data_IF_765421439457
#
_entry.id   IF_765421439457
#
_cell.length_a   1.000
_cell.length_b   1.000
_cell.length_c   1.000
_cell.angle_alpha   90.00
_cell.angle_beta   90.00
_cell.angle_gamma   90.00
#
_symmetry.space_group_name_H-M   'P 1'
#
loop_
_entity.id
_entity.type
_entity.pdbx_description
1 polymer ?
#
# COMPACT_ATOMS: atom_id res chain seq x y z
N UNK A 1 -18.89 -22.18 -22.29
CA UNK A 1 -18.90 -21.96 -20.78
C UNK A 1 -17.92 -21.75 -19.90
N UNK A 2 -17.63 -22.87 -19.83
CA UNK A 2 -16.55 -23.54 -18.98
C UNK A 2 -15.23 -22.35 -18.99
N UNK A 3 -15.05 -22.07 -20.46
CA UNK A 3 -13.36 -22.06 -20.65
C UNK A 3 -13.71 -20.19 -20.73
N UNK A 4 -14.29 -19.76 -20.71
CA UNK A 4 -14.62 -17.93 -20.42
C UNK A 4 -14.46 -17.69 -18.83
N UNK A 5 -15.53 -19.15 -17.85
CA UNK A 5 -14.63 -18.97 -16.60
C UNK A 5 -13.63 -19.25 -16.18
N UNK A 6 -12.53 -20.28 -17.10
CA UNK A 6 -11.37 -20.41 -16.73
C UNK A 6 -10.30 -19.14 -16.79
N UNK A 7 -10.94 -18.51 -17.89
CA UNK A 7 -10.15 -17.31 -18.52
C UNK A 7 -9.70 -16.26 -17.55
N UNK A 8 -11.12 -15.77 -17.03
CA UNK A 8 -11.36 -15.08 -15.91
C UNK A 8 -11.08 -15.88 -14.22
N UNK A 9 -11.15 -16.51 -13.99
CA UNK A 9 -10.23 -17.15 -13.18
C UNK A 9 -8.73 -16.91 -13.48
N UNK A 10 -8.26 -17.30 -14.22
CA UNK A 10 -6.25 -16.89 -14.79
C UNK A 10 -5.86 -15.68 -14.59
N UNK A 11 -6.90 -14.59 -15.11
CA UNK A 11 -6.77 -13.09 -14.68
C UNK A 11 -6.79 -13.06 -13.77
N UNK A 12 -7.59 -13.56 -13.15
CA UNK A 12 -7.95 -13.24 -11.27
C UNK A 12 -6.41 -13.73 -10.67
N UNK A 13 -5.56 -15.00 -10.75
CA UNK A 13 -4.80 -15.53 -10.53
C UNK A 13 -3.81 -14.82 -10.54
N UNK A 14 -3.81 -14.30 -12.00
CA UNK A 14 -2.38 -13.22 -12.64
C UNK A 14 -2.56 -11.61 -11.73
N UNK A 15 -4.24 -11.13 -11.98
CA UNK A 15 -4.09 -9.73 -10.75
C UNK A 15 -3.21 -10.45 -9.60
N UNK A 16 -3.77 -11.04 -8.76
CA UNK A 16 -3.10 -11.51 -7.27
C UNK A 16 -1.65 -11.86 -7.59
N UNK A 17 -0.87 -12.27 -8.45
CA UNK A 17 0.73 -12.48 -8.12
C UNK A 17 1.36 -11.24 -8.52
N UNK A 18 0.57 -10.25 -9.31
CA UNK A 18 1.00 -9.00 -9.55
C UNK A 18 0.98 -8.03 -8.27
N UNK A 19 -0.16 -8.55 -7.22
CA UNK A 19 -0.13 -7.67 -6.04
C UNK A 19 1.18 -7.83 -5.09
N UNK A 20 1.03 -9.33 -4.89
CA UNK A 20 2.49 -10.18 -4.16
C UNK A 20 3.77 -9.43 -4.83
N UNK A 21 3.68 -9.32 -6.06
CA UNK A 21 5.07 -8.90 -6.80
C UNK A 21 5.07 -7.39 -6.80
N UNK A 22 3.94 -6.64 -6.25
CA UNK A 22 4.23 -5.01 -6.15
C UNK A 22 4.56 -5.00 -4.24
N UNK A 23 4.09 -5.84 -3.51
CA UNK A 23 4.55 -6.09 -1.62
C UNK A 23 5.83 -6.39 -2.00
N UNK A 24 6.39 -7.44 -2.62
CA UNK A 24 7.55 -7.23 -2.28
C UNK A 24 8.68 -6.11 -3.28
N UNK A 25 8.46 -5.23 -3.72
CA UNK A 25 8.69 -4.38 -4.56
C UNK A 25 8.85 -3.23 -3.85
N UNK A 26 7.87 -2.79 -2.97
CA UNK A 26 7.67 -2.32 -1.93
C UNK A 26 9.06 -2.27 -1.06
N UNK A 27 8.81 -3.53 -0.58
CA UNK A 27 9.39 -4.21 0.54
C UNK A 27 11.63 -3.78 0.16
N UNK A 28 11.65 -4.14 -1.38
CA UNK A 28 13.12 -3.55 -2.13
C UNK A 28 13.30 -2.73 -1.68
N UNK A 29 12.77 -1.91 -2.48
CA UNK A 29 12.58 -0.62 -2.71
C UNK A 29 12.94 0.56 -1.54
N UNK A 30 12.27 0.16 -0.53
CA UNK A 30 12.26 0.91 0.61
C UNK A 30 12.99 0.46 1.72
N UNK A 31 13.74 -0.62 1.37
CA UNK A 31 15.14 -1.57 2.13
C UNK A 31 16.25 -0.79 1.70
N UNK A 32 16.80 -0.72 0.04
CA UNK A 32 17.34 0.06 -0.50
C UNK A 32 17.30 1.75 -0.21
N UNK A 33 16.26 2.46 -0.15
CA UNK A 33 16.75 3.73 0.00
C UNK A 33 16.83 3.79 1.74
N UNK A 34 16.66 2.98 2.40
CA UNK A 34 17.14 2.95 3.91
C UNK A 34 18.46 2.49 4.05
N UNK A 35 18.77 1.77 3.30
CA UNK A 35 20.16 1.82 3.30
C UNK A 35 20.88 2.72 2.66
N UNK A 36 20.54 3.07 1.65
CA UNK A 36 21.76 4.40 1.27
C UNK A 36 21.64 5.67 2.16
N UNK A 37 20.11 5.79 2.96
CA UNK A 37 19.43 6.83 4.27
C UNK A 37 20.87 6.56 4.86
N UNK A 38 21.01 5.77 5.77
CA UNK A 38 21.90 5.11 6.95
C UNK A 38 23.13 4.98 6.01
N UNK A 39 23.59 4.53 5.16
CA UNK A 39 24.73 4.49 4.39
C UNK A 39 25.43 5.44 4.14
N UNK A 40 25.06 6.44 3.97
CA UNK A 40 25.04 8.29 3.69
C UNK A 40 25.51 8.45 5.02
N UNK A 41 24.71 8.45 6.08
CA UNK A 41 25.05 9.16 7.23
C UNK A 41 26.65 9.23 7.63
N UNK A 42 27.22 7.92 7.24
CA UNK A 42 28.25 7.63 7.46
C UNK A 42 29.64 8.56 6.74
N UNK A 43 29.35 8.90 4.94
CA UNK A 43 30.29 9.72 4.27
C UNK A 43 30.15 11.19 4.57
N UNK A 44 31.12 11.60 4.19
CA UNK A 44 31.27 13.17 3.87
C UNK A 44 30.67 13.76 3.23
N UNK A 45 29.20 13.30 2.44
CA UNK A 45 27.85 13.83 1.63
C UNK A 45 26.96 13.82 2.35
N UNK A 46 27.06 14.45 4.01
CA UNK A 46 25.58 14.05 4.41
C UNK A 46 24.54 15.00 3.53
N UNK A 47 24.65 16.28 3.14
CA UNK A 47 24.21 17.18 2.34
C UNK A 47 22.95 16.62 1.48
N UNK A 48 22.96 15.16 1.01
CA UNK A 48 22.21 14.71 -0.41
C UNK A 48 21.30 13.73 1.35
N UNK A 49 21.86 13.28 2.34
CA UNK A 49 20.61 12.62 3.10
C UNK A 49 19.18 12.89 2.85
N UNK A 50 18.70 14.17 3.12
CA UNK A 50 17.29 14.43 3.84
C UNK A 50 16.78 14.23 2.05
N UNK A 51 16.79 14.67 1.33
CA UNK A 51 16.50 14.47 0.03
C UNK A 51 16.19 12.79 -0.62
N UNK A 52 17.39 11.72 0.33
CA UNK A 52 17.12 10.39 0.14
C UNK A 52 15.72 9.48 1.26
N UNK A 53 15.80 10.15 1.92
CA UNK A 53 14.57 10.00 3.20
C UNK A 53 13.21 10.80 2.95
N UNK A 54 13.00 11.62 1.88
CA UNK A 54 12.07 12.24 1.57
C UNK A 54 11.56 11.44 0.38
N UNK A 55 12.29 11.16 -0.53
CA UNK A 55 11.82 10.15 -1.40
C UNK A 55 10.97 8.61 -1.12
N UNK A 56 11.59 8.01 0.03
CA UNK A 56 10.83 6.82 0.55
C UNK A 56 9.49 6.75 0.94
N UNK A 57 8.64 7.96 1.45
CA UNK A 57 6.98 7.68 1.38
C UNK A 57 6.45 8.32 0.14
N UNK A 58 7.38 8.95 -1.11
CA UNK A 58 6.67 9.02 -2.30
C UNK A 58 6.79 7.93 -3.06
N UNK A 59 7.97 7.10 -2.86
CA UNK A 59 7.81 5.67 -4.03
C UNK A 59 6.84 4.62 -2.99
N UNK A 60 6.77 4.50 -1.98
CA UNK A 60 5.00 4.19 -1.05
C UNK A 60 3.81 4.14 -1.68
N UNK A 61 4.15 5.29 -1.59
CA UNK A 61 2.68 5.86 -2.09
C UNK A 61 2.54 5.60 -3.77
N UNK A 62 3.23 5.94 -4.27
CA UNK A 62 3.44 5.24 -5.95
C UNK A 62 2.89 3.44 -5.76
N UNK A 63 3.67 2.80 -5.42
CA UNK A 63 3.17 1.19 -5.47
C UNK A 63 2.13 1.07 -4.53
N UNK A 64 1.65 2.20 -3.86
CA UNK A 64 0.24 1.71 -3.16
C UNK A 64 -1.34 2.07 -4.14
N UNK A 65 -1.02 2.90 -4.98
CA UNK A 65 -1.59 3.71 -6.03
C UNK A 65 -1.86 2.83 -6.79
N UNK A 66 -0.96 2.02 -7.26
CA UNK A 66 -0.79 1.11 -8.38
C UNK A 66 -1.72 -0.29 -8.09
N UNK A 67 -1.22 -0.62 -6.77
CA UNK A 67 -1.84 -1.72 -5.75
C UNK A 67 -3.33 -1.79 -5.92
N UNK A 68 -4.02 0.07 -5.55
CA UNK A 68 -5.25 -0.31 -5.36
C UNK A 68 -5.92 -0.39 -6.88
N UNK A 69 -5.43 0.38 -7.86
CA UNK A 69 -5.35 0.08 -9.30
C UNK A 69 -6.08 -1.70 -9.61
N UNK A 70 -5.30 -2.63 -9.49
CA UNK A 70 -5.33 -4.31 -9.13
C UNK A 70 -5.97 -4.64 -8.36
N UNK A 71 -6.39 -3.86 -7.26
CA UNK A 71 -7.30 -4.36 -6.29
C UNK A 71 -8.96 -4.23 -6.94
N UNK A 72 -9.08 -3.13 -7.31
CA UNK A 72 -10.02 -3.14 -8.66
C UNK A 72 -10.67 -3.75 -9.01
N UNK A 73 -9.81 -4.06 -10.39
CA UNK A 73 -9.87 -5.48 -11.18
C UNK A 73 -10.13 -6.53 -10.45
N UNK A 74 -9.78 -7.03 -9.15
CA UNK A 74 -10.09 -8.53 -8.88
C UNK A 74 -11.35 -8.31 -8.23
N UNK A 75 -11.95 -7.04 -7.85
CA UNK A 75 -13.47 -6.63 -7.39
C UNK A 75 -14.14 -7.00 -8.38
N UNK A 76 -13.66 -6.38 -9.59
CA UNK A 76 -14.64 -6.70 -10.70
C UNK A 76 -15.06 -7.70 -10.80
N UNK A 77 -13.90 -8.38 -11.06
CA UNK A 77 -13.84 -9.70 -11.86
C UNK A 77 -14.67 -10.78 -10.46
N UNK A 78 -14.94 -10.09 -9.29
CA UNK A 78 -15.37 -11.19 -8.41
C UNK A 78 -16.61 -10.70 -8.27
N UNK A 79 -17.32 -9.49 -8.63
CA UNK A 79 -18.46 -8.95 -8.77
C UNK A 79 -19.47 -9.79 -10.22
N UNK A 80 -18.64 -9.88 -11.46
CA UNK A 80 -19.41 -10.01 -12.10
C UNK A 80 -19.23 -11.50 -12.26
N UNK A 81 -18.62 -12.51 -11.64
CA UNK A 81 -18.59 -13.73 -11.19
C UNK A 81 -19.43 -14.27 -10.33
N UNK A 82 -20.23 -13.38 -9.18
CA UNK A 82 -21.28 -13.30 -8.15
C UNK A 82 -22.71 -13.44 -9.24
N UNK A 83 -22.91 -12.72 -10.21
CA UNK A 83 -24.16 -12.11 -11.20
C UNK A 83 -24.29 -13.77 -11.72
N UNK A 84 -23.11 -14.44 -12.15
CA UNK A 84 -23.02 -15.27 -12.95
C UNK A 84 -23.18 -17.29 -12.21
N UNK A 85 -24.52 -16.85 -11.49
CA UNK A 85 -24.73 -17.97 -10.36
C UNK A 85 -25.06 -19.54 -11.20
N UNK A 86 -24.41 -20.34 -11.49
CA UNK A 86 -23.91 -21.56 -11.82
C UNK A 86 -24.39 -22.42 -9.96
N UNK A 87 -24.97 -23.49 -10.02
CA UNK A 87 -25.46 -23.82 -8.72
C UNK A 87 -23.93 -24.31 -8.29
N UNK A 88 -23.21 -25.11 -8.65
CA UNK A 88 -21.80 -25.62 -7.91
C UNK A 88 -21.16 -24.23 -7.31
N UNK A 89 -21.13 -22.90 -8.42
CA UNK A 89 -20.86 -21.87 -7.74
C UNK A 89 -20.75 -21.03 -6.35
N UNK A 90 -22.48 -21.18 -6.51
CA UNK A 90 -23.12 -20.73 -5.29
C UNK A 90 -22.89 -21.57 -4.30
N UNK A 91 -22.94 -22.55 -4.21
CA UNK A 91 -22.83 -23.71 -2.96
C UNK A 91 -21.74 -23.35 -2.26
N UNK A 92 -20.02 -23.13 -3.45
CA UNK A 92 -18.53 -22.85 -3.26
C UNK A 92 -18.59 -20.96 -2.60
N UNK A 93 -19.48 -20.13 -3.31
CA UNK A 93 -19.80 -18.90 -2.38
C UNK A 93 -19.84 -18.67 -1.19
N UNK A 94 -21.24 -19.84 -1.03
CA UNK A 94 -21.51 -19.70 0.26
C UNK A 94 -20.68 -20.34 1.31
N UNK A 95 -19.94 -20.86 1.23
CA UNK A 95 -18.64 -22.04 1.81
C UNK A 95 -17.86 -20.80 2.01
N UNK A 96 -17.20 -19.75 1.24
CA UNK A 96 -16.54 -19.04 1.29
C UNK A 96 -16.60 -17.64 1.84
N UNK A 97 -18.32 -17.76 1.99
CA UNK A 97 -19.19 -16.15 2.84
C UNK A 97 -19.05 -16.81 4.29
N UNK A 98 -18.97 -17.53 4.45
CA UNK A 98 -19.40 -18.31 6.16
C UNK A 98 -17.57 -17.89 6.10
N UNK A 99 -16.67 -18.22 5.98
CA UNK A 99 -15.07 -18.17 6.16
C UNK A 99 -14.99 -16.78 5.57
N UNK A 100 -15.14 -16.00 5.12
CA UNK A 100 -15.00 -14.50 4.77
C UNK A 100 -15.19 -13.92 5.86
N UNK A 101 -16.62 -14.36 6.65
CA UNK A 101 -17.34 -13.47 7.27
C UNK A 101 -16.64 -13.54 9.36
N UNK A 102 -15.48 -14.76 8.90
CA UNK A 102 -14.88 -15.61 10.10
C UNK A 102 -13.63 -14.45 11.05
N UNK A 103 -12.82 -14.07 9.33
CA UNK A 103 -11.38 -13.53 9.93
C UNK A 103 -10.70 -12.57 8.53
N UNK A 104 -10.46 -13.17 7.71
CA UNK A 104 -9.11 -12.72 6.27
C UNK A 104 -9.27 -11.91 5.47
N UNK A 105 -10.62 -11.12 5.11
CA UNK A 105 -10.32 -10.13 3.59
C UNK A 105 -9.93 -9.16 3.97
N UNK A 106 -10.41 -8.71 5.43
CA UNK A 106 -10.14 -6.83 5.56
C UNK A 106 -8.04 -7.02 6.22
N UNK A 107 -7.75 -7.93 6.49
CA UNK A 107 -6.48 -7.91 6.78
C UNK A 107 -5.12 -7.63 5.87
N UNK A 108 -5.50 -8.36 4.62
CA UNK A 108 -4.38 -7.79 4.02
C UNK A 108 -4.17 -6.42 3.10
N UNK A 109 -5.50 -6.04 2.79
CA UNK A 109 -5.90 -4.44 2.48
C UNK A 109 -5.39 -3.40 3.60
N UNK A 110 -5.39 -3.76 5.08
CA UNK A 110 -5.23 -2.98 6.39
C UNK A 110 -4.22 -2.97 6.28
N UNK A 111 -3.14 -3.99 6.15
CA UNK A 111 -1.82 -4.10 6.60
C UNK A 111 -0.74 -3.52 5.17
N UNK A 112 -1.72 -3.41 4.19
CA UNK A 112 -0.67 -2.81 2.77
C UNK A 112 -0.77 -1.22 3.49
N UNK A 113 -1.82 -0.96 3.69
CA UNK A 113 -2.45 0.80 4.09
C UNK A 113 -1.67 1.03 5.50
N UNK A 114 -1.50 0.07 6.50
CA UNK A 114 -0.81 0.53 7.85
C UNK A 114 0.65 0.69 7.71
N UNK A 115 1.15 0.09 6.88
CA UNK A 115 2.92 -0.13 6.59
C UNK A 115 3.25 1.34 5.99
N UNK A 116 2.27 1.87 5.07
CA UNK A 116 2.68 3.19 4.65
C UNK A 116 2.59 4.15 5.49
N UNK A 117 1.67 3.98 6.46
CA UNK A 117 1.13 5.04 7.36
C UNK A 117 2.00 4.91 8.44
N UNK A 118 2.59 3.77 9.07
CA UNK A 118 3.90 3.41 10.04
C UNK A 118 4.89 4.14 9.58
N UNK A 119 5.44 4.26 7.93
CA UNK A 119 6.46 4.58 7.31
C UNK A 119 6.57 5.99 7.70
N UNK A 120 5.65 6.67 6.81
CA UNK A 120 5.30 8.45 6.89
C UNK A 120 4.96 8.55 8.65
N UNK A 121 4.36 8.04 9.29
CA UNK A 121 4.44 8.64 10.77
C UNK A 121 5.64 8.26 11.37
N UNK A 122 6.43 7.30 11.11
CA UNK A 122 8.19 7.37 11.75
C UNK A 122 8.97 8.79 11.15
N UNK A 123 8.99 8.72 9.52
CA UNK A 123 9.70 9.93 9.13
C UNK A 123 9.14 10.97 9.70
N UNK A 124 7.79 11.39 9.88
CA UNK A 124 7.28 12.55 10.18
C UNK A 124 8.36 12.92 11.81
N UNK A 125 8.11 11.57 12.86
CA UNK A 125 8.50 11.73 14.46
C UNK A 125 9.99 11.81 14.38
N UNK A 126 10.72 11.41 13.10
CA UNK A 126 12.26 11.23 13.08
C UNK A 126 12.60 12.85 13.10
N UNK A 127 11.75 13.60 11.54
CA UNK A 127 12.43 15.23 11.32
C UNK A 127 11.46 15.93 12.57
N UNK A 128 10.56 15.67 13.75
CA UNK A 128 10.37 16.56 14.61
C UNK A 128 11.13 16.55 15.96
N UNK A 129 11.90 14.80 15.99
CA UNK A 129 13.16 14.68 16.67
C UNK A 129 14.34 15.25 16.55
N UNK A 130 14.64 15.73 15.12
CA UNK A 130 15.66 16.92 14.64
C UNK A 130 15.44 18.00 15.08
N UNK A 131 14.37 18.10 14.93
CA UNK A 131 14.08 19.72 15.47
C UNK A 131 14.24 19.91 16.59
N UNK A 132 13.71 18.81 17.67
CA UNK A 132 13.15 19.13 18.65
C UNK A 132 14.87 19.13 19.83
N UNK A 133 15.67 18.16 19.57
CA UNK A 133 17.19 17.48 20.03
C UNK A 133 18.10 18.40 19.68
N UNK A 134 18.18 19.93 18.84
CA UNK A 134 18.88 20.41 18.18
C UNK A 134 19.69 19.77 17.20
N UNK A 135 19.18 19.03 16.33
CA UNK A 135 20.46 18.00 15.02
C UNK A 135 21.08 19.42 14.43
N UNK A 136 22.45 18.93 14.33
CA UNK A 136 23.15 19.72 13.47
C UNK A 136 22.35 19.67 11.84
N UNK A 137 21.19 19.59 11.81
CA UNK A 137 21.16 19.51 10.59
C UNK A 137 20.36 20.93 9.78
N UNK A 138 20.20 21.57 8.50
CA UNK A 138 19.88 22.57 7.97
C UNK A 138 18.18 22.95 8.22
N UNK A 139 18.05 23.92 8.50
CA UNK A 139 16.76 23.80 8.49
C UNK A 139 15.24 23.62 7.62
N UNK A 140 16.17 24.20 6.73
CA UNK A 140 15.67 23.44 4.98
C UNK A 140 15.30 21.72 4.97
N UNK A 141 16.48 20.89 5.52
CA UNK A 141 16.16 19.85 5.65
C UNK A 141 15.43 18.92 6.49
N UNK A 142 15.47 19.75 7.82
CA UNK A 142 14.16 19.39 8.61
C UNK A 142 12.93 19.56 7.91
N UNK A 143 12.55 20.71 7.38
CA UNK A 143 11.53 21.04 7.12
C UNK A 143 10.86 20.02 5.90
N UNK A 144 11.77 19.69 4.44
CA UNK A 144 11.93 18.42 3.64
C UNK A 144 11.26 17.03 4.71
N UNK A 145 11.52 16.94 5.59
CA UNK A 145 11.42 15.53 5.97
C UNK A 145 10.18 15.70 6.84
N UNK A 146 9.88 17.04 7.21
CA UNK A 146 8.13 16.66 8.06
C UNK A 146 7.40 16.96 7.20
N UNK A 147 8.16 18.04 5.63
CA UNK A 147 6.65 18.16 4.79
C UNK A 147 6.35 17.11 3.85
N UNK A 148 7.35 16.50 3.57
CA UNK A 148 7.18 14.84 3.10
C UNK A 148 6.40 14.05 3.78
N UNK A 149 6.40 13.71 4.91
CA UNK A 149 6.03 12.80 5.85
C UNK A 149 4.53 13.33 6.20
N UNK A 150 4.19 14.49 6.33
CA UNK A 150 2.47 15.50 6.48
C UNK A 150 2.04 15.00 5.07
N UNK A 151 2.74 15.34 4.31
CA UNK A 151 1.97 14.87 2.73
C UNK A 151 1.68 13.43 2.51
N UNK A 152 2.93 12.40 2.91
CA UNK A 152 2.60 11.16 2.98
C UNK A 152 1.35 10.60 3.91
N UNK A 153 1.39 11.59 4.88
CA UNK A 153 -0.34 11.02 5.96
C UNK A 153 -1.17 11.11 5.40
N UNK A 154 -1.28 12.42 4.72
CA UNK A 154 -2.54 13.29 4.35
C UNK A 154 -3.26 12.41 2.76
N UNK A 155 -2.11 11.94 2.20
CA UNK A 155 -2.22 10.98 0.60
C UNK A 155 -2.97 9.65 1.02
N UNK A 156 -2.18 9.45 2.55
CA UNK A 156 -2.54 8.00 2.68
C UNK A 156 -3.82 7.93 3.16
N UNK A 157 -4.37 9.08 4.18
CA UNK A 157 -5.22 9.40 4.56
C UNK A 157 -6.66 9.20 3.20
N UNK A 158 -6.49 10.11 2.23
CA UNK A 158 -7.20 10.11 1.18
C UNK A 158 -7.45 8.67 0.86
N UNK A 159 -6.21 8.06 0.61
CA UNK A 159 -6.73 6.42 -0.33
C UNK A 159 -7.31 5.77 0.90
N UNK A 160 -7.63 5.86 1.93
CA UNK A 160 -7.91 4.94 3.09
C UNK A 160 -9.72 6.05 3.02
N UNK A 161 -9.66 6.78 2.84
CA UNK A 161 -10.78 7.20 2.37
C UNK A 161 -11.50 6.65 1.22
N UNK A 162 -11.15 6.71 0.03
CA UNK A 162 -11.47 5.96 -1.36
C UNK A 162 -11.79 4.85 -0.95
N UNK A 163 -11.18 4.02 -0.37
CA UNK A 163 -11.00 2.27 -0.27
C UNK A 163 -12.13 2.11 0.29
N UNK A 164 -12.25 2.69 1.90
CA UNK A 164 -13.73 2.43 2.59
C UNK A 164 -15.04 2.79 1.70
N UNK A 165 -14.85 3.92 1.39
CA UNK A 165 -16.17 4.65 0.08
C UNK A 165 -16.23 3.03 -0.70
N UNK A 166 -15.59 2.74 -1.83
CA UNK A 166 -15.60 1.63 -2.59
C UNK A 166 -15.92 0.06 -2.16
N UNK A 167 -16.22 -0.38 -0.69
CA UNK A 167 -15.96 -1.03 0.25
C UNK A 167 -17.96 -0.90 0.02
N UNK A 168 -18.25 -0.05 0.84
CA UNK A 168 -19.37 0.62 0.51
C UNK A 168 -20.45 0.30 -0.61
N UNK A 169 -20.24 0.46 -1.70
CA UNK A 169 -20.40 -0.12 -3.33
C UNK A 169 -20.67 -1.29 -3.40
N UNK A 170 -20.00 -2.47 -3.02
CA UNK A 170 -20.23 -3.25 -3.63
C UNK A 170 -21.02 -4.36 -2.45
N UNK A 171 -21.60 -3.46 -1.31
CA UNK A 171 -22.71 -4.54 -0.25
C UNK A 171 -24.15 -3.94 -0.34
N UNK A 172 -24.35 -3.10 -1.51
CA UNK A 172 -25.37 -3.11 -2.19
C UNK A 172 -25.49 -3.90 -3.19
#
# INVERSE_FOLDING_TARGET
MSDEIIALRDESVAAQTMRFDLAKFKLVTTAVLGSIAIGAGTSANTEKLPYVIGLIPLVCIYIDLIADSKQIQLLVIGAFLKTQKTGVLAAYEKFCAELRKEKSIFIDSYAFFYSTAFLCIAIFLFGVGQWQFGGSADSVEIAIEIFSGSIGLVISYLLNRRTRVRTTFLKH
#
